data_IF_724849759687
#
_entry.id   IF_724849759687
#
_cell.length_a   1.000
_cell.length_b   1.000
_cell.length_c   1.000
_cell.angle_alpha   90.00
_cell.angle_beta   90.00
_cell.angle_gamma   90.00
#
_symmetry.space_group_name_H-M   'P 1'
#
loop_
_entity.id
_entity.type
_entity.pdbx_description
1 polymer ?
#
# COMPACT_ATOMS: atom_id res chain seq x y z
N UNK A 1 -9.10 -4.89 6.41
CA UNK A 1 -7.49 -5.81 6.26
C UNK A 1 -6.06 -4.83 6.60
N UNK A 2 -4.87 -5.41 7.02
CA UNK A 2 -4.18 -4.89 7.12
C UNK A 2 -3.27 -3.61 6.14
N UNK A 3 -2.98 -2.42 6.61
CA UNK A 3 -2.06 -2.06 5.30
C UNK A 3 -1.04 -2.35 4.16
N UNK A 4 -0.30 -3.21 5.21
CA UNK A 4 0.94 -3.80 4.68
C UNK A 4 0.30 -5.39 3.72
N UNK A 5 -0.75 -6.20 3.96
CA UNK A 5 -1.40 -6.64 3.45
C UNK A 5 -2.20 -6.79 2.41
N UNK A 6 -2.19 -5.13 2.15
CA UNK A 6 -3.36 -4.86 1.28
C UNK A 6 -2.29 -4.20 -0.07
N UNK A 7 -1.31 -3.60 0.08
CA UNK A 7 -0.16 -3.10 -0.80
C UNK A 7 0.57 -4.53 -0.96
N UNK A 8 1.16 -5.41 -0.69
CA UNK A 8 1.60 -6.82 -1.12
C UNK A 8 -0.22 -7.88 -1.65
N UNK A 9 -1.03 -7.59 -1.37
CA UNK A 9 -1.93 -8.17 -2.39
C UNK A 9 -2.09 -7.39 -3.89
N UNK A 10 -2.31 -6.15 -3.78
CA UNK A 10 -2.28 -4.92 -5.41
C UNK A 10 -1.11 -5.61 -5.67
N UNK A 11 0.29 -5.69 -5.42
CA UNK A 11 1.55 -6.01 -5.49
C UNK A 11 1.70 -7.22 -7.06
N UNK A 12 0.88 -8.68 -5.90
CA UNK A 12 0.83 -10.13 -6.50
C UNK A 12 -0.70 -9.96 -7.67
N UNK A 13 -1.44 -9.47 -7.29
CA UNK A 13 -2.29 -9.62 -8.36
C UNK A 13 -2.14 -8.54 -9.89
N UNK A 14 -0.81 -7.65 -9.45
CA UNK A 14 -0.45 -6.91 -10.53
C UNK A 14 0.73 -7.35 -11.48
N UNK A 15 1.34 -8.52 -10.78
CA UNK A 15 3.03 -9.12 -10.68
C UNK A 15 3.54 -8.49 -11.09
N UNK A 16 3.83 -7.48 -9.79
CA UNK A 16 4.94 -6.31 -9.20
C UNK A 16 6.30 -7.19 -8.15
N UNK A 17 6.97 -6.92 -8.21
CA UNK A 17 7.78 -7.37 -7.16
C UNK A 17 8.21 -6.43 -6.30
N UNK A 18 8.78 -6.36 -5.35
CA UNK A 18 9.46 -5.58 -4.77
C UNK A 18 10.41 -4.62 -5.10
N UNK A 19 11.31 -5.37 -5.86
CA UNK A 19 12.17 -5.03 -6.63
C UNK A 19 12.26 -3.86 -7.85
N UNK A 20 10.59 -4.44 -8.87
CA UNK A 20 10.32 -3.19 -9.49
C UNK A 20 9.18 -2.13 -8.66
N UNK A 21 9.08 -2.24 -7.58
CA UNK A 21 8.61 -1.38 -6.84
C UNK A 21 9.14 -0.72 -6.30
N UNK A 22 10.22 -0.82 -5.64
CA UNK A 22 11.50 0.03 -5.03
C UNK A 22 12.31 0.68 -6.55
N UNK A 23 12.38 0.27 -7.58
CA UNK A 23 13.22 0.86 -8.69
C UNK A 23 12.12 2.62 -9.28
N UNK A 24 10.30 2.22 -9.12
CA UNK A 24 10.06 3.07 -9.41
C UNK A 24 9.95 4.14 -8.07
N UNK A 25 10.07 3.63 -7.01
CA UNK A 25 9.82 4.59 -6.22
C UNK A 25 11.29 5.48 -5.82
N UNK A 26 12.39 5.09 -6.32
CA UNK A 26 13.84 5.65 -6.38
C UNK A 26 14.35 4.97 -4.64
N UNK A 27 13.43 3.61 -4.53
CA UNK A 27 14.14 2.85 -3.07
C UNK A 27 14.97 1.56 -3.24
N UNK A 28 16.40 1.56 -2.32
CA UNK A 28 16.56 0.42 -2.29
C UNK A 28 15.27 -0.73 -2.16
N UNK A 29 15.43 -1.86 -2.61
CA UNK A 29 14.69 -3.28 -2.35
C UNK A 29 14.69 -3.73 -0.54
N UNK A 30 15.54 -3.14 -0.09
CA UNK A 30 16.00 -3.45 1.33
C UNK A 30 15.17 -1.93 2.09
N UNK A 31 15.18 -1.05 1.44
CA UNK A 31 14.88 -0.03 2.47
C UNK A 31 12.79 -0.30 2.05
N UNK A 32 12.80 -0.56 1.20
CA UNK A 32 11.03 -1.03 0.70
C UNK A 32 10.58 -2.13 1.55
N UNK A 33 11.51 -2.97 2.33
CA UNK A 33 10.79 -3.96 2.85
C UNK A 33 10.70 -4.17 4.01
N UNK A 34 11.73 -2.97 4.68
CA UNK A 34 12.01 -2.33 5.92
C UNK A 34 10.44 -1.97 5.80
N UNK A 35 9.93 -0.28 5.24
CA UNK A 35 9.01 0.02 5.40
C UNK A 35 7.41 -0.79 5.22
N UNK A 36 7.64 -1.93 4.10
CA UNK A 36 6.50 -2.87 4.63
C UNK A 36 6.30 -3.65 5.95
N UNK A 37 7.78 -3.62 6.59
CA UNK A 37 7.54 -4.83 7.51
C UNK A 37 6.72 -3.64 8.97
N UNK A 38 7.21 -2.77 8.93
CA UNK A 38 6.94 -1.48 9.82
C UNK A 38 5.46 -1.71 10.28
N UNK A 39 5.04 -1.76 11.51
CA UNK A 39 4.17 -1.58 12.18
C UNK A 39 3.16 -0.46 12.12
N UNK A 40 4.06 0.65 11.74
CA UNK A 40 3.60 1.99 11.06
C UNK A 40 4.49 2.84 10.39
N UNK A 41 3.61 2.82 9.03
CA UNK A 41 3.97 3.53 8.00
C UNK A 41 3.62 4.86 7.72
N UNK A 42 4.44 5.80 7.55
CA UNK A 42 4.20 7.20 7.16
C UNK A 42 3.18 7.22 6.14
N UNK A 43 2.47 8.39 6.37
CA UNK A 43 1.13 8.34 5.46
C UNK A 43 1.95 9.19 4.05
N UNK A 44 2.83 9.32 3.77
CA UNK A 44 3.49 10.15 2.67
C UNK A 44 4.36 9.10 1.98
N UNK A 45 5.03 8.10 2.57
CA UNK A 45 5.30 6.95 1.70
C UNK A 45 4.26 6.06 1.81
N UNK A 46 2.91 5.98 2.37
CA UNK A 46 1.86 5.29 1.69
C UNK A 46 1.48 5.78 0.36
N UNK A 47 1.21 6.95 0.32
CA UNK A 47 0.68 7.92 -0.58
C UNK A 47 1.48 7.58 -2.11
N UNK A 48 2.89 7.70 -1.69
CA UNK A 48 3.89 7.23 -2.83
C UNK A 48 3.89 6.21 -3.63
N UNK A 49 3.71 4.77 -2.76
CA UNK A 49 3.25 3.43 -2.77
C UNK A 49 2.17 3.44 -4.00
N UNK A 50 1.11 3.99 -3.26
CA UNK A 50 -0.66 3.61 -3.49
C UNK A 50 -0.27 4.74 -5.47
N UNK A 51 0.10 5.54 -5.60
CA UNK A 51 0.41 6.42 -6.87
C UNK A 51 1.05 5.26 -7.67
N UNK A 52 1.99 4.79 -7.36
CA UNK A 52 2.71 3.24 -8.50
C UNK A 52 1.74 2.69 -8.82
N UNK A 53 1.28 1.96 -7.62
CA UNK A 53 0.39 0.86 -7.53
C UNK A 53 -0.69 1.56 -8.76
N UNK A 54 -1.10 2.84 -8.73
CA UNK A 54 -2.48 3.15 -9.52
C UNK A 54 -3.72 3.14 -8.42
N UNK A 55 -3.63 3.21 -7.14
CA UNK A 55 -4.46 3.75 -6.26
C UNK A 55 -4.52 5.02 -5.43
N UNK A 56 -5.64 5.55 -5.15
CA UNK A 56 -5.43 6.74 -4.17
C UNK A 56 -5.81 6.23 -2.76
N UNK A 57 -4.95 7.03 -1.87
CA UNK A 57 -5.63 7.14 -0.33
C UNK A 57 -7.03 7.90 -0.16
N UNK A 58 -8.00 7.81 -0.29
CA UNK A 58 -9.63 8.32 0.35
C UNK A 58 -9.72 8.18 1.56
N UNK A 59 -9.99 9.33 2.54
CA UNK A 59 -10.75 9.73 3.59
C UNK A 59 -12.32 9.72 2.77
N UNK A 60 -12.87 8.58 3.67
CA UNK A 60 -14.62 8.90 3.81
C UNK A 60 -14.95 8.73 5.16
N UNK A 61 -16.57 8.86 5.50
CA UNK A 61 -17.45 8.69 6.63
C UNK A 61 -17.15 7.01 6.96
N UNK A 62 -17.50 6.67 8.09
CA UNK A 62 -17.70 5.47 8.42
C UNK A 62 -19.06 4.95 7.78
N UNK A 63 -19.33 3.84 7.34
CA UNK A 63 -20.41 3.28 6.82
C UNK A 63 -20.65 4.06 5.60
N UNK A 64 -20.17 4.37 4.78
CA UNK A 64 -20.18 4.58 3.13
C UNK A 64 -20.05 3.30 2.54
N UNK A 65 -21.08 3.56 1.74
CA UNK A 65 -20.39 2.04 0.44
C UNK A 65 -18.79 3.07 -0.22
N UNK A 66 -18.09 1.64 -0.28
CA UNK A 66 -17.02 1.21 -0.94
C UNK A 66 -17.35 1.50 -2.54
N UNK A 67 -16.37 1.69 -3.50
CA UNK A 67 -16.26 1.51 -4.69
C UNK A 67 -15.93 0.32 -4.86
N UNK A 68 -16.07 -0.03 -6.48
CA UNK A 68 -15.91 -1.29 -6.91
C UNK A 68 -14.25 -1.77 -6.79
N UNK A 69 -13.53 -2.55 -5.95
CA UNK A 69 -12.20 -2.50 -6.20
C UNK A 69 -10.94 -1.75 -5.11
N UNK A 70 -12.24 -0.93 -4.39
CA UNK A 70 -11.43 -0.76 -2.88
C UNK A 70 -11.29 -1.36 -1.95
N UNK A 71 -10.43 -1.10 -0.92
CA UNK A 71 -9.62 -2.30 -0.07
C UNK A 71 -10.10 -1.52 1.20
N UNK A 72 -10.63 -1.77 1.78
CA UNK A 72 -10.87 -1.35 3.42
C UNK A 72 -9.55 -1.25 4.16
N UNK A 73 -9.44 -0.80 4.93
CA UNK A 73 -8.23 -1.07 5.79
C UNK A 73 -8.26 -0.79 6.80
N UNK A 74 -8.28 -1.96 8.33
CA UNK A 74 -8.34 -1.60 9.57
C UNK A 74 -6.79 -1.54 10.18
N UNK A 75 -6.78 -1.51 10.99
CA UNK A 75 -5.65 -1.39 12.33
C UNK A 75 -5.33 -2.76 12.55
N UNK A 76 -4.16 -3.28 12.78
CA UNK A 76 -3.51 -4.80 13.13
C UNK A 76 -3.89 -4.90 14.62
N UNK A 77 -4.31 -6.00 14.90
CA UNK A 77 -4.01 -6.28 16.70
C UNK A 77 -3.02 -6.52 16.73
#
# INVERSE_FOLDING_TARGET
>A
MIISKAILAIMEEQGMTQASLGRELDVSRQALNQRLKRDSMRTNELIDILDVLGYDLVIQPKGSRLEKGALKIERGK
#
